data_IF_810618858179
#
_entry.id   IF_810618858179
#
_cell.length_a   1.000
_cell.length_b   1.000
_cell.length_c   1.000
_cell.angle_alpha   90.00
_cell.angle_beta   90.00
_cell.angle_gamma   90.00
#
_symmetry.space_group_name_H-M   'P 1'
#
loop_
_entity.id
_entity.type
_entity.pdbx_description
1 polymer ?
#
# COMPACT_ATOMS: atom_id res chain seq x y z
N UNK A 1 -37.82 -33.77 -20.77
CA UNK A 1 -37.03 -34.05 -21.60
C UNK A 1 -36.17 -33.08 -20.90
N UNK A 2 -35.64 -32.93 -19.46
CA UNK A 2 -35.42 -32.03 -18.19
C UNK A 2 -33.91 -32.22 -18.40
N UNK A 3 -33.25 -31.87 -18.97
CA UNK A 3 -31.68 -31.93 -18.96
C UNK A 3 -30.88 -30.87 -17.70
N UNK A 4 -30.68 -31.73 -16.96
CA UNK A 4 -29.98 -31.72 -15.27
C UNK A 4 -28.97 -30.41 -15.94
N UNK A 5 -28.98 -29.02 -15.65
CA UNK A 5 -27.96 -28.46 -15.32
C UNK A 5 -27.23 -28.49 -13.54
N UNK A 6 -26.36 -29.70 -13.92
CA UNK A 6 -25.90 -29.75 -12.74
C UNK A 6 -24.89 -28.57 -12.42
N UNK A 7 -24.84 -27.95 -11.61
CA UNK A 7 -23.82 -26.77 -11.31
C UNK A 7 -22.92 -27.64 -10.42
N UNK A 8 -21.43 -27.20 -10.85
CA UNK A 8 -20.62 -27.94 -9.57
C UNK A 8 -20.31 -26.59 -9.14
N UNK A 9 -20.77 -26.50 -8.08
CA UNK A 9 -21.13 -25.71 -6.60
C UNK A 9 -19.13 -25.75 -6.35
N UNK A 10 -18.40 -25.23 -6.92
CA UNK A 10 -17.17 -25.49 -6.43
C UNK A 10 -16.84 -24.18 -4.68
N UNK A 11 -17.04 -25.69 -4.41
CA UNK A 11 -17.01 -24.83 -2.78
C UNK A 11 -15.25 -24.29 -2.54
N UNK A 12 -15.94 -22.74 -2.74
CA UNK A 12 -14.57 -21.81 -2.67
C UNK A 12 -14.60 -21.84 -0.85
N UNK A 13 -12.71 -22.14 -1.40
CA UNK A 13 -12.54 -22.31 0.59
C UNK A 13 -11.92 -21.00 0.87
N UNK A 14 -13.31 -20.69 1.86
CA UNK A 14 -13.21 -19.18 2.22
C UNK A 14 -12.25 -18.46 3.59
N UNK A 15 -11.07 -18.82 2.99
CA UNK A 15 -9.58 -18.02 3.75
C UNK A 15 -9.86 -17.25 4.71
N UNK A 16 -9.84 -17.74 6.21
CA UNK A 16 -9.94 -16.60 7.09
C UNK A 16 -8.59 -16.25 7.55
N UNK A 17 -8.47 -15.23 8.05
CA UNK A 17 -7.02 -14.46 8.38
C UNK A 17 -6.41 -15.37 9.23
N UNK A 18 -6.79 -16.45 10.11
CA UNK A 18 -6.28 -17.17 10.89
C UNK A 18 -5.72 -18.55 9.78
N UNK A 19 -6.50 -18.64 9.00
CA UNK A 19 -6.24 -19.98 8.80
C UNK A 19 -4.92 -19.41 7.44
N UNK A 20 -4.68 -18.45 6.72
CA UNK A 20 -3.82 -18.09 6.29
C UNK A 20 -2.28 -17.87 7.02
N UNK A 21 -2.73 -17.67 8.55
CA UNK A 21 -1.78 -17.06 9.35
C UNK A 21 -1.29 -18.87 9.61
N UNK A 22 -2.00 -19.60 10.07
CA UNK A 22 -1.23 -20.98 10.34
C UNK A 22 -0.64 -21.67 9.52
N UNK A 23 -1.09 -21.61 8.22
CA UNK A 23 -0.32 -22.15 6.93
C UNK A 23 1.16 -21.62 6.82
N UNK A 24 1.16 -20.03 6.69
CA UNK A 24 2.54 -19.94 6.56
C UNK A 24 3.39 -19.93 7.44
N UNK A 25 3.14 -19.91 8.70
CA UNK A 25 4.00 -20.46 10.31
C UNK A 25 4.27 -22.16 9.77
N UNK A 26 3.14 -23.26 9.45
CA UNK A 26 3.11 -23.91 9.68
C UNK A 26 4.20 -24.81 8.16
N UNK A 27 3.40 -24.30 7.06
CA UNK A 27 3.91 -24.97 5.45
C UNK A 27 5.42 -24.77 5.96
N UNK A 28 5.84 -23.65 6.07
CA UNK A 28 7.55 -24.22 6.67
C UNK A 28 8.25 -25.13 7.78
N UNK A 29 7.51 -25.89 8.29
CA UNK A 29 7.84 -26.29 9.38
C UNK A 29 7.94 -28.02 8.89
N UNK A 30 6.72 -28.10 8.12
CA UNK A 30 6.61 -29.49 7.44
C UNK A 30 7.85 -30.28 7.42
N UNK A 31 8.44 -29.70 6.21
CA UNK A 31 9.47 -30.26 5.70
C UNK A 31 10.80 -30.56 6.96
N UNK A 32 10.55 -29.51 7.68
CA UNK A 32 11.88 -29.57 8.93
C UNK A 32 11.56 -30.98 9.48
N UNK A 33 10.39 -31.35 9.90
CA UNK A 33 9.50 -32.28 10.82
C UNK A 33 9.73 -33.93 9.82
N UNK A 34 9.58 -33.68 8.37
CA UNK A 34 10.24 -34.90 7.66
C UNK A 34 11.39 -35.36 7.91
N UNK A 35 12.55 -34.07 7.85
CA UNK A 35 13.84 -34.66 7.60
C UNK A 35 14.08 -35.30 8.90
N UNK A 36 13.69 -34.81 10.38
CA UNK A 36 13.96 -35.15 11.20
C UNK A 36 13.45 -36.62 11.96
N UNK A 37 12.09 -36.71 10.95
CA UNK A 37 11.64 -38.03 11.41
C UNK A 37 12.23 -39.42 10.62
N UNK A 38 12.85 -38.82 9.57
CA UNK A 38 13.32 -40.00 8.53
C UNK A 38 14.94 -40.26 9.25
N UNK A 39 14.95 -41.88 9.03
CA UNK A 39 16.21 -42.61 9.60
C UNK A 39 16.87 -42.54 8.76
N UNK A 40 17.25 -41.27 8.49
CA UNK A 40 18.96 -40.55 7.78
C UNK A 40 19.76 -40.57 8.72
N UNK A 41 21.35 -40.55 7.74
CA UNK A 41 22.31 -40.20 9.06
C UNK A 41 22.34 -38.69 9.10
N UNK A 42 23.02 -38.66 10.31
CA UNK A 42 23.51 -36.87 10.80
C UNK A 42 23.86 -36.68 10.32
N UNK A 43 24.82 -36.45 9.09
CA UNK A 43 24.89 -35.94 7.74
C UNK A 43 24.32 -35.22 7.00
N UNK A 44 23.39 -36.58 6.40
CA UNK A 44 22.33 -36.14 5.48
C UNK A 44 21.60 -35.76 5.97
N UNK A 45 21.11 -35.03 7.46
CA UNK A 45 19.91 -34.69 7.76
C UNK A 45 20.70 -33.08 7.68
N UNK A 46 21.74 -32.77 8.24
CA UNK A 46 22.34 -31.49 8.19
C UNK A 46 22.23 -30.86 6.70
N UNK A 47 22.69 -31.53 5.97
CA UNK A 47 22.61 -31.19 4.18
C UNK A 47 21.14 -31.20 3.95
N UNK A 48 20.28 -31.92 3.90
CA UNK A 48 18.99 -31.66 3.98
C UNK A 48 18.53 -30.16 4.46
N UNK A 49 18.75 -29.77 6.09
CA UNK A 49 18.40 -28.87 6.53
C UNK A 49 19.16 -27.72 6.26
N UNK A 50 20.23 -27.11 5.35
CA UNK A 50 20.78 -26.34 4.92
C UNK A 50 21.00 -26.27 3.51
N UNK A 51 20.00 -27.01 2.78
CA UNK A 51 19.48 -27.01 1.37
C UNK A 51 18.56 -26.36 1.49
N UNK A 52 17.20 -27.05 2.32
CA UNK A 52 16.02 -26.46 2.49
C UNK A 52 15.81 -24.47 3.12
N UNK A 53 16.62 -24.77 3.78
CA UNK A 53 17.40 -23.07 4.60
C UNK A 53 17.24 -22.31 3.36
N UNK A 54 18.53 -22.79 2.27
CA UNK A 54 18.85 -21.85 1.31
C UNK A 54 17.84 -21.83 0.21
N UNK A 55 16.66 -22.61 0.03
CA UNK A 55 16.16 -23.00 -0.73
C UNK A 55 14.57 -22.11 -0.40
N UNK A 56 14.25 -21.98 0.84
CA UNK A 56 13.20 -21.19 1.97
C UNK A 56 13.95 -19.66 1.62
N UNK A 57 14.95 -19.16 2.00
CA UNK A 57 15.70 -17.82 1.89
C UNK A 57 15.36 -17.64 0.28
N UNK A 58 15.84 -18.18 -0.90
CA UNK A 58 15.47 -17.65 -1.77
C UNK A 58 14.32 -17.66 -2.50
N UNK A 59 13.23 -18.26 -1.94
CA UNK A 59 11.93 -17.81 -2.11
C UNK A 59 11.16 -16.69 -1.40
N UNK A 60 11.61 -16.62 -0.53
CA UNK A 60 11.38 -15.28 0.17
C UNK A 60 12.22 -13.77 -0.45
N UNK A 61 13.24 -13.98 -0.62
CA UNK A 61 14.17 -12.84 -1.25
C UNK A 61 13.51 -12.63 -2.33
N UNK A 62 12.79 -13.80 -3.14
CA UNK A 62 12.12 -13.58 -4.57
C UNK A 62 10.92 -12.55 -4.29
N UNK A 63 10.02 -13.34 -2.97
CA UNK A 63 8.59 -12.75 -3.39
C UNK A 63 8.66 -11.42 -2.83
N UNK A 64 10.30 -10.82 -1.83
CA UNK A 64 10.47 -9.54 -1.84
C UNK A 64 10.44 -8.79 -2.99
N UNK A 65 11.34 -9.10 -4.12
CA UNK A 65 11.34 -8.04 -4.98
C UNK A 65 9.92 -7.83 -6.16
N UNK A 66 9.18 -9.08 -5.81
CA UNK A 66 7.77 -8.72 -6.43
C UNK A 66 7.21 -8.20 -5.93
N UNK A 67 7.60 -7.42 -4.98
CA UNK A 67 5.84 -6.38 -4.40
C UNK A 67 6.24 -4.91 -4.91
N UNK A 68 7.26 -4.60 -5.40
CA UNK A 68 7.70 -3.29 -5.92
C UNK A 68 7.95 -2.23 -4.91
N UNK A 69 8.04 -1.07 -5.74
CA UNK A 69 8.57 -0.21 -4.43
C UNK A 69 7.36 0.67 -3.92
N UNK A 70 7.86 1.08 -2.87
CA UNK A 70 7.27 1.69 -1.56
C UNK A 70 7.31 3.45 -1.64
N UNK A 71 6.04 3.73 -1.49
CA UNK A 71 6.46 5.44 -1.18
C UNK A 71 7.01 5.72 0.34
N UNK A 72 8.28 6.90 0.19
CA UNK A 72 8.75 6.73 1.28
C UNK A 72 8.44 8.48 1.42
N UNK A 73 7.87 9.46 0.49
CA UNK A 73 7.92 10.78 0.37
C UNK A 73 7.29 11.18 -0.04
N UNK A 74 5.80 12.60 0.19
CA UNK A 74 5.44 13.30 -0.53
C UNK A 74 5.89 14.69 -0.27
N UNK A 75 6.16 15.07 -1.32
CA UNK A 75 6.44 17.11 -1.79
C UNK A 75 5.89 17.76 -2.41
N UNK A 76 5.61 18.97 -2.04
CA UNK A 76 4.72 19.96 -2.52
C UNK A 76 5.82 21.45 -2.42
N UNK A 77 6.10 21.95 -3.44
CA UNK A 77 6.99 22.85 -3.64
C UNK A 77 6.97 24.06 -2.64
N UNK A 78 5.60 24.61 -2.82
CA UNK A 78 5.03 26.14 -1.78
C UNK A 78 4.36 25.05 -0.63
N UNK A 79 5.07 25.85 0.80
CA UNK A 79 4.35 25.93 1.86
C UNK A 79 2.76 26.98 2.52
N UNK A 80 3.55 28.02 1.46
CA UNK A 80 2.47 28.64 2.04
C UNK A 80 2.09 29.39 0.78
N UNK A 81 1.14 29.37 0.72
CA UNK A 81 0.30 29.99 -0.55
C UNK A 81 -0.66 31.68 -0.10
N UNK A 82 -0.77 32.62 -0.62
CA UNK A 82 -1.51 33.30 -0.20
C UNK A 82 -2.45 33.98 -1.85
N UNK A 83 -3.41 34.09 -1.85
CA UNK A 83 -4.15 34.30 -2.68
C UNK A 83 -5.59 34.84 -2.67
N UNK A 84 -6.22 35.41 -3.49
CA UNK A 84 -7.62 36.47 -3.72
C UNK A 84 -8.45 35.36 -3.23
N UNK A 85 -9.72 35.89 -3.10
CA UNK A 85 -10.92 35.27 -3.03
C UNK A 85 -11.08 35.16 -4.60
N UNK A 86 -12.39 33.99 -4.60
CA UNK A 86 -12.49 33.81 -6.01
C UNK A 86 -11.11 33.06 -6.57
N UNK A 87 -10.41 33.24 -6.73
CA UNK A 87 -9.19 32.46 -7.26
C UNK A 87 -8.88 30.90 -6.92
N UNK A 88 -8.19 29.93 -8.24
CA UNK A 88 -8.01 28.87 -7.91
C UNK A 88 -6.61 28.58 -8.01
N UNK A 89 -6.40 27.12 -6.72
CA UNK A 89 -4.90 26.46 -7.32
C UNK A 89 -4.89 25.36 -7.37
N UNK A 90 -3.91 24.87 -8.15
CA UNK A 90 -3.52 23.56 -8.61
C UNK A 90 -2.39 23.00 -7.88
N UNK A 91 -2.76 21.82 -7.02
CA UNK A 91 -2.00 21.57 -6.22
C UNK A 91 -1.00 20.38 -7.04
N UNK A 92 0.35 20.73 -6.85
CA UNK A 92 1.46 19.98 -7.78
C UNK A 92 2.46 19.61 -6.95
N UNK A 93 1.91 17.87 -6.80
CA UNK A 93 3.23 17.20 -5.62
C UNK A 93 4.14 16.12 -6.69
N UNK A 94 5.38 15.51 -6.00
CA UNK A 94 6.46 14.61 -6.11
C UNK A 94 5.93 13.57 -5.52
N UNK A 95 6.67 12.39 -5.24
CA UNK A 95 6.83 11.62 -4.94
C UNK A 95 8.33 11.11 -4.48
N UNK A 96 8.94 10.14 -3.83
CA UNK A 96 10.14 10.02 -3.63
C UNK A 96 9.83 8.33 -3.16
N UNK A 97 10.39 7.27 -4.12
CA UNK A 97 10.84 7.27 -5.55
C UNK A 97 9.47 7.74 -6.14
N UNK A 98 9.92 8.37 -7.59
CA UNK A 98 9.23 8.94 -8.48
C UNK A 98 7.62 7.94 -8.67
N UNK A 99 6.65 8.98 -9.05
CA UNK A 99 5.65 8.28 -8.87
C UNK A 99 5.27 7.48 -10.44
N UNK A 100 5.72 7.07 -11.32
CA UNK A 100 6.28 6.29 -12.89
C UNK A 100 6.83 4.65 -11.98
N UNK A 101 7.21 4.53 -10.99
CA UNK A 101 7.75 3.39 -10.05
C UNK A 101 7.19 3.03 -9.17
N UNK A 102 6.22 3.86 -8.93
CA UNK A 102 4.84 2.97 -7.88
C UNK A 102 3.57 2.72 -8.06
N UNK A 103 2.79 1.92 -7.53
CA UNK A 103 1.53 2.36 -7.65
C UNK A 103 0.78 3.01 -6.63
N UNK A 104 0.41 3.98 -6.88
CA UNK A 104 -0.74 4.39 -6.16
C UNK A 104 -2.28 4.42 -5.83
N UNK A 105 -2.92 3.79 -5.17
CA UNK A 105 -4.28 3.19 -5.11
C UNK A 105 -4.95 4.54 -4.64
N UNK A 106 -4.75 5.74 -3.80
CA UNK A 106 -5.38 6.26 -3.14
C UNK A 106 -4.81 7.91 -3.03
N UNK A 107 -5.10 9.19 -3.61
CA UNK A 107 -4.81 10.19 -3.24
C UNK A 107 -5.58 11.12 -2.30
N UNK A 108 -6.04 11.63 -1.57
CA UNK A 108 -7.11 12.52 -0.96
C UNK A 108 -6.67 13.97 -0.73
N UNK A 109 -7.39 14.42 -0.72
CA UNK A 109 -6.94 16.03 -0.34
C UNK A 109 -7.95 16.20 0.67
N UNK A 110 -7.62 17.41 1.72
CA UNK A 110 -8.45 17.68 2.83
C UNK A 110 -8.29 19.19 3.35
N UNK A 111 -9.31 19.97 3.37
CA UNK A 111 -9.20 21.15 3.93
C UNK A 111 -9.63 21.74 4.80
N UNK A 112 -8.99 21.93 6.01
CA UNK A 112 -9.20 22.27 7.68
C UNK A 112 -10.44 23.33 7.49
N UNK A 113 -10.40 24.21 6.44
CA UNK A 113 -11.73 25.31 6.62
C UNK A 113 -12.30 25.64 5.07
N UNK A 114 -13.34 24.50 5.20
CA UNK A 114 -14.20 24.40 4.15
C UNK A 114 -14.89 25.70 3.13
N UNK A 115 -14.85 26.42 4.14
CA UNK A 115 -15.60 28.10 4.26
C UNK A 115 -14.77 29.10 3.93
N UNK A 116 -13.75 28.49 4.11
CA UNK A 116 -12.23 29.46 3.23
C UNK A 116 -11.69 29.27 1.92
N UNK A 117 -11.50 28.02 2.26
CA UNK A 117 -10.43 26.97 1.02
C UNK A 117 -10.89 25.55 0.86
N UNK A 118 -11.82 25.54 -0.16
CA UNK A 118 -12.71 24.27 -0.70
C UNK A 118 -11.41 23.60 -1.66
N UNK A 119 -11.12 22.13 -1.61
CA UNK A 119 -10.66 21.51 -2.81
C UNK A 119 -11.34 20.13 -3.10
N UNK A 120 -11.07 20.27 -4.00
CA UNK A 120 -11.86 18.74 -4.81
C UNK A 120 -11.07 17.47 -4.76
N UNK A 121 -11.52 16.12 -5.69
CA UNK A 121 -10.66 15.19 -5.79
C UNK A 121 -9.91 14.98 -6.32
N UNK A 122 -9.28 16.23 -7.26
CA UNK A 122 -8.51 16.37 -8.30
C UNK A 122 -7.29 17.41 -7.99
N UNK A 123 -7.60 17.98 -6.51
CA UNK A 123 -6.84 18.86 -5.98
C UNK A 123 -6.78 20.39 -6.50
N UNK A 124 -7.47 20.46 -6.78
CA UNK A 124 -7.90 22.01 -7.65
C UNK A 124 -8.32 22.54 -6.37
N UNK A 125 -8.50 23.74 -5.73
CA UNK A 125 -8.45 24.38 -4.68
C UNK A 125 -8.90 25.51 -5.47
N UNK A 126 -10.39 25.61 -4.27
CA UNK A 126 -10.70 27.11 -4.74
C UNK A 126 -11.20 27.79 -3.33
N UNK A 127 -10.62 29.53 -3.71
CA UNK A 127 -10.69 30.20 -2.01
C UNK A 127 -12.06 31.37 -2.37
N UNK A 128 -13.08 31.02 -1.52
CA UNK A 128 -14.11 30.95 -1.46
C UNK A 128 -14.44 32.51 -0.37
N UNK A 129 -13.64 32.16 0.84
CA UNK A 129 -14.02 33.81 1.80
C UNK A 129 -11.98 34.13 2.27
N UNK A 130 -12.36 35.27 2.93
CA UNK A 130 -11.01 35.80 3.79
C UNK A 130 -11.00 34.76 4.62
N UNK A 131 -9.53 34.66 5.39
CA UNK A 131 -8.79 33.94 5.91
C UNK A 131 -8.12 32.79 5.83
N UNK A 132 -7.83 31.35 7.05
CA UNK A 132 -6.58 30.84 6.83
C UNK A 132 -7.48 29.46 6.44
N UNK A 133 -6.65 28.28 5.53
CA UNK A 133 -7.38 27.41 5.47
C UNK A 133 -6.01 26.49 5.45
N UNK A 134 -5.64 25.27 5.97
CA UNK A 134 -4.58 24.54 5.52
C UNK A 134 -4.93 23.36 4.92
N UNK A 135 -4.11 23.01 3.39
CA UNK A 135 -5.21 21.74 3.15
C UNK A 135 -3.81 20.56 2.92
N UNK A 136 -4.47 19.68 3.39
CA UNK A 136 -3.63 18.27 3.71
C UNK A 136 -3.80 17.34 1.91
N UNK A 137 -2.75 16.96 1.86
CA UNK A 137 -2.75 16.29 0.46
C UNK A 137 -2.45 14.86 1.11
N UNK A 138 -2.66 13.42 1.03
CA UNK A 138 -2.33 12.04 1.54
C UNK A 138 -2.50 11.36 0.20
N UNK A 139 -1.30 10.46 0.25
CA UNK A 139 -0.97 9.69 -0.86
C UNK A 139 -0.80 8.51 -0.62
N UNK A 140 -1.51 7.55 -0.71
CA UNK A 140 -1.66 5.96 -0.74
C UNK A 140 -1.22 5.00 -1.84
N UNK A 141 0.19 4.18 -1.02
CA UNK A 141 0.23 3.21 -2.12
C UNK A 141 -0.13 1.58 -2.06
N UNK A 142 0.16 0.63 -3.00
CA UNK A 142 -0.11 -0.52 -3.32
C UNK A 142 0.11 -1.22 -2.07
N UNK A 143 1.16 -1.23 -1.01
CA UNK A 143 1.73 -1.18 0.26
C UNK A 143 0.88 -1.00 1.38
N UNK A 144 0.04 -0.13 1.23
CA UNK A 144 -0.71 1.00 2.33
C UNK A 144 -0.06 1.42 3.42
N UNK A 145 1.09 2.01 2.80
CA UNK A 145 2.52 3.12 3.34
C UNK A 145 1.23 4.48 2.51
N UNK A 146 1.19 5.51 3.67
CA UNK A 146 0.32 6.84 3.37
C UNK A 146 1.59 7.62 3.66
N UNK A 147 1.68 8.54 3.02
CA UNK A 147 2.15 9.75 3.13
C UNK A 147 1.51 11.12 3.12
N UNK A 148 2.14 11.89 3.75
CA UNK A 148 0.95 13.38 3.91
C UNK A 148 1.90 14.18 3.68
N UNK A 149 1.51 15.78 3.36
CA UNK A 149 1.65 17.09 3.03
C UNK A 149 1.08 17.87 3.32
N UNK A 150 1.03 19.00 3.61
CA UNK A 150 0.02 20.61 4.36
C UNK A 150 0.62 21.73 2.94
N UNK A 151 -0.59 22.65 3.14
CA UNK A 151 -0.18 23.32 2.23
C UNK A 151 -0.86 24.60 3.54
N UNK A 152 -0.45 26.27 3.66
CA UNK A 152 -1.26 27.26 4.06
C UNK A 152 -1.57 28.10 3.64
N UNK A 153 -3.06 28.08 3.36
CA UNK A 153 -3.16 29.39 2.43
C UNK A 153 -3.65 30.04 3.73
N UNK A 154 -3.45 31.63 3.02
CA UNK A 154 -3.73 32.80 3.39
C UNK A 154 -4.86 33.95 2.23
N UNK A 155 -5.98 33.56 2.17
CA UNK A 155 -6.84 34.59 1.08
C UNK A 155 -7.22 35.50 2.11
N UNK A 156 -6.77 37.16 0.91
CA UNK A 156 -7.50 38.20 1.23
C UNK A 156 -8.19 38.79 -0.05
N UNK A 157 -8.80 39.81 0.10
CA UNK A 157 -9.82 40.51 -0.71
C UNK A 157 -8.91 40.91 -1.77
#
# INVERSE_FOLDING_TARGET
>A
MDNAKKTHDEEEFHWTKGLIFTAIVLFPLIPFVLIYRHKFTRKTKIILMMAYFLFLTAIYQIACMAQGASIHSVAIADRYVTMRQGDTYQIHYTTSPQKDKLTITNVNYHSSNRAVASVNSQGLVTCLSDGNATITVSVTDNHYTTKEKTLHFVIVE
#
